data_IF_323263542997
#
_entry.id   IF_323263542997
#
_cell.length_a   1.000
_cell.length_b   1.000
_cell.length_c   1.000
_cell.angle_alpha   90.00
_cell.angle_beta   90.00
_cell.angle_gamma   90.00
#
_symmetry.space_group_name_H-M   'P 1'
#
loop_
_entity.id
_entity.type
_entity.pdbx_description
1 polymer ?
#
# COMPACT_ATOMS: atom_id res chain seq x y z
N UNK A 1 -4.40 -0.13 -30.20
CA UNK A 1 -4.03 0.00 -28.62
C UNK A 1 -4.38 1.05 -27.18
N UNK A 2 -5.40 2.18 -27.95
CA UNK A 2 -6.34 2.80 -27.28
C UNK A 2 -7.29 1.81 -26.49
N UNK A 3 -7.86 1.01 -27.22
CA UNK A 3 -8.72 0.23 -26.65
C UNK A 3 -8.48 -1.09 -25.60
N UNK A 4 -6.93 -1.15 -25.63
CA UNK A 4 -6.65 -2.12 -24.20
C UNK A 4 -6.25 -1.63 -23.45
N UNK A 5 -5.92 -0.43 -23.48
CA UNK A 5 -5.41 0.95 -22.02
C UNK A 5 -6.81 0.93 -21.16
N UNK A 6 -8.08 1.21 -22.12
CA UNK A 6 -9.25 1.52 -21.57
C UNK A 6 -9.79 0.33 -21.04
N UNK A 7 -8.99 -1.40 -21.85
CA UNK A 7 -9.54 -2.38 -21.10
C UNK A 7 -8.86 -2.76 -19.53
N UNK A 8 -7.56 -2.51 -19.35
CA UNK A 8 -6.71 -3.05 -18.58
C UNK A 8 -7.98 -2.03 -17.54
N UNK A 9 -7.55 -0.68 -17.51
CA UNK A 9 -8.65 0.56 -16.43
C UNK A 9 -9.89 0.04 -16.35
N UNK A 10 -10.50 -0.94 -16.36
CA UNK A 10 -11.82 -1.41 -16.27
C UNK A 10 -11.58 -2.50 -15.35
N UNK A 11 -10.84 -3.74 -15.61
CA UNK A 11 -10.49 -4.57 -14.80
C UNK A 11 -10.22 -3.87 -13.19
N UNK A 12 -9.17 -3.31 -13.17
CA UNK A 12 -8.90 -2.17 -11.81
C UNK A 12 -10.34 -1.43 -11.36
N UNK A 13 -11.46 -1.94 -11.86
CA UNK A 13 -12.56 -0.53 -11.16
C UNK A 13 -13.31 -1.27 -10.65
N UNK A 14 -13.92 -2.50 -9.88
CA UNK A 14 -14.81 -2.49 -9.01
C UNK A 14 -14.20 -3.16 -6.97
N UNK A 15 -13.23 -1.63 -6.80
CA UNK A 15 -12.75 -1.30 -5.34
C UNK A 15 -13.95 -1.27 -4.49
N UNK A 16 -15.20 -0.73 -5.09
CA UNK A 16 -15.98 -0.96 -4.01
C UNK A 16 -16.90 -2.09 -3.53
N UNK A 17 -16.65 -3.06 -4.66
CA UNK A 17 -17.10 -4.27 -4.16
C UNK A 17 -15.61 -5.16 -3.52
N UNK A 18 -14.31 -4.66 -3.19
CA UNK A 18 -13.64 -5.23 -2.26
C UNK A 18 -13.89 -4.69 -0.88
N UNK A 19 -14.25 -3.52 -0.67
CA UNK A 19 -14.30 -2.91 0.53
C UNK A 19 -14.97 -1.62 0.73
N UNK A 20 -17.08 -2.37 0.48
CA UNK A 20 -17.82 -0.97 0.58
C UNK A 20 -17.64 -0.37 1.90
N UNK A 21 -16.96 -0.34 2.32
CA UNK A 21 -17.10 0.99 3.61
C UNK A 21 -16.01 1.64 3.54
N UNK A 22 -15.05 1.53 2.81
CA UNK A 22 -13.60 2.42 2.48
C UNK A 22 -14.24 3.71 1.14
N UNK A 23 -14.65 4.91 2.19
CA UNK A 23 -15.62 5.93 1.03
C UNK A 23 -14.74 6.67 0.33
N UNK A 24 -13.04 6.26 0.14
CA UNK A 24 -11.82 6.53 -1.16
C UNK A 24 -12.60 5.61 -2.07
N UNK A 25 -13.30 4.61 -2.15
CA UNK A 25 -13.41 4.16 -3.77
C UNK A 25 -14.57 4.49 -4.18
N UNK A 26 -15.07 5.47 -3.52
CA UNK A 26 -16.71 5.94 -4.21
C UNK A 26 -16.16 7.37 -4.83
N UNK A 27 -14.68 7.80 -4.58
CA UNK A 27 -14.27 8.96 -5.44
C UNK A 27 -13.26 8.36 -5.84
N UNK A 28 -12.96 8.15 -7.65
CA UNK A 28 -12.69 7.30 -8.41
C UNK A 28 -10.83 8.53 -8.59
N UNK A 29 -11.20 9.68 -8.70
CA UNK A 29 -10.45 10.63 -9.10
C UNK A 29 -9.29 10.48 -7.04
N UNK A 30 -10.11 10.51 -6.09
CA UNK A 30 -9.23 10.65 -5.05
C UNK A 30 -8.68 9.42 -4.60
N UNK A 31 -9.41 8.26 -5.24
CA UNK A 31 -8.23 6.62 -5.18
C UNK A 31 -7.70 6.55 -6.13
N UNK A 32 -7.22 7.33 -7.76
CA UNK A 32 -6.46 7.36 -8.37
C UNK A 32 -5.44 8.22 -7.90
N UNK A 33 -5.79 9.19 -6.99
CA UNK A 33 -4.55 9.67 -6.16
C UNK A 33 -3.54 9.18 -5.12
N UNK A 34 -4.75 8.84 -4.59
CA UNK A 34 -4.18 7.91 -3.34
C UNK A 34 -3.25 6.84 -3.74
N UNK A 35 -3.72 5.89 -4.76
CA UNK A 35 -2.97 5.02 -5.39
C UNK A 35 -1.69 5.40 -5.93
N UNK A 36 -1.32 6.47 -6.65
CA UNK A 36 -0.52 7.11 -7.30
C UNK A 36 0.78 7.21 -6.35
N UNK A 37 0.14 8.07 -5.15
CA UNK A 37 1.70 7.87 -4.14
C UNK A 37 2.10 6.64 -3.45
N UNK A 38 1.23 5.72 -3.21
CA UNK A 38 1.60 4.43 -3.07
C UNK A 38 2.24 3.55 -4.27
N UNK A 39 2.03 3.99 -5.55
CA UNK A 39 3.14 3.48 -6.75
C UNK A 39 4.33 4.23 -6.68
N UNK A 40 4.56 5.18 -6.57
CA UNK A 40 6.01 6.72 -7.07
C UNK A 40 6.73 6.13 -5.34
N UNK A 41 5.91 5.81 -4.30
CA UNK A 41 6.44 6.02 -2.87
C UNK A 41 7.35 3.85 -3.06
N UNK A 42 6.68 3.21 -3.85
CA UNK A 42 7.25 1.75 -4.05
C UNK A 42 8.64 1.76 -5.09
N UNK A 43 8.12 2.87 -6.22
CA UNK A 43 9.17 2.63 -7.42
C UNK A 43 10.26 2.92 -6.46
N UNK A 44 10.82 4.04 -5.40
CA UNK A 44 11.70 4.84 -4.90
C UNK A 44 12.31 3.33 -3.52
N UNK A 45 11.38 2.86 -2.83
CA UNK A 45 11.65 1.87 -2.37
C UNK A 45 11.73 0.19 -2.81
N UNK A 46 11.84 -0.26 -3.59
CA UNK A 46 11.33 -1.47 -3.96
C UNK A 46 12.44 -2.27 -3.81
N UNK A 47 13.66 -1.82 -4.19
CA UNK A 47 14.63 -2.83 -3.43
C UNK A 47 14.69 -3.65 -2.09
N UNK A 48 13.75 -2.34 -1.24
CA UNK A 48 14.04 -2.61 0.24
C UNK A 48 12.81 -3.21 0.69
N UNK A 49 11.84 -2.91 0.13
CA UNK A 49 10.31 -3.17 0.52
C UNK A 49 9.41 -3.47 -0.64
N UNK A 50 9.70 -4.82 -0.84
CA UNK A 50 8.83 -5.20 -2.32
C UNK A 50 7.07 -5.00 -1.90
N UNK A 51 6.72 -5.75 -0.74
CA UNK A 51 5.37 -5.11 -0.57
C UNK A 51 5.22 -3.93 0.02
N UNK A 52 5.79 -2.67 -0.54
CA UNK A 52 5.40 -1.62 0.04
C UNK A 52 4.06 -0.54 -0.54
N UNK A 53 4.00 -0.90 -1.81
CA UNK A 53 2.40 -0.97 -2.78
C UNK A 53 1.14 -1.40 -2.35
N UNK A 54 1.97 -2.83 -1.61
CA UNK A 54 -0.08 -3.33 -1.29
C UNK A 54 -0.03 -2.99 0.32
N UNK A 55 1.19 -2.90 1.08
CA UNK A 55 1.10 -2.45 2.47
C UNK A 55 0.47 -0.97 2.29
N UNK A 56 0.96 0.09 1.43
CA UNK A 56 0.60 1.31 1.49
C UNK A 56 -1.51 1.38 1.27
N UNK A 57 -1.42 0.41 0.64
CA UNK A 57 -3.30 0.32 0.19
C UNK A 57 -4.09 -0.17 1.03
N UNK A 58 -3.74 -0.89 1.91
CA UNK A 58 -4.08 -1.43 3.05
C UNK A 58 -5.22 -0.86 3.49
N UNK A 59 -6.44 -1.53 4.26
CA UNK A 59 -6.94 -0.10 5.09
C UNK A 59 -7.55 0.76 4.84
N UNK A 60 -8.09 1.06 3.75
CA UNK A 60 -8.27 2.21 2.94
C UNK A 60 -7.30 2.78 2.91
N UNK A 61 -6.20 2.74 2.58
CA UNK A 61 -5.06 3.83 2.88
C UNK A 61 -5.04 4.67 4.53
N UNK A 62 -5.85 4.28 5.43
CA UNK A 62 -5.86 4.27 6.90
C UNK A 62 -4.44 3.60 7.78
N UNK A 63 -2.92 3.77 7.04
CA UNK A 63 -2.08 2.84 8.13
C UNK A 63 -0.75 3.72 7.51
N UNK A 64 0.04 3.47 8.53
CA UNK A 64 1.17 3.97 8.73
C UNK A 64 1.95 3.92 7.48
N UNK A 65 2.22 2.94 6.23
CA UNK A 65 2.69 3.06 5.42
C UNK A 65 2.38 4.26 4.33
N UNK A 66 0.76 4.49 3.72
CA UNK A 66 0.54 5.23 3.67
C UNK A 66 1.12 6.63 4.00
N UNK A 67 0.57 7.55 5.15
CA UNK A 67 1.54 7.89 6.02
C UNK A 67 2.65 8.74 5.64
N UNK A 68 3.65 7.41 5.42
CA UNK A 68 5.31 7.53 5.58
C UNK A 68 5.12 7.64 4.15
N UNK A 69 5.06 6.90 2.96
CA UNK A 69 5.01 7.48 1.46
C UNK A 69 4.14 8.59 1.00
N UNK A 70 3.33 9.85 1.96
CA UNK A 70 2.67 11.20 1.92
C UNK A 70 3.65 11.82 2.00
N UNK A 71 4.94 11.65 2.96
CA UNK A 71 5.24 12.61 3.85
C UNK A 71 6.96 12.68 2.79
N UNK A 72 7.34 11.39 1.80
CA UNK A 72 8.45 12.30 0.72
C UNK A 72 7.61 13.23 -0.20
N UNK A 73 6.29 13.55 -0.24
CA UNK A 73 6.03 14.20 -0.92
C UNK A 73 5.48 15.81 -0.51
N UNK A 74 5.86 15.79 1.05
CA UNK A 74 5.51 17.04 1.76
C UNK A 74 6.49 18.21 1.99
N UNK A 75 5.89 19.03 1.67
CA UNK A 75 7.26 20.10 1.88
C UNK A 75 7.89 20.16 3.40
N UNK A 76 9.09 20.21 3.38
CA UNK A 76 9.78 20.18 4.46
C UNK A 76 9.20 21.42 5.24
N UNK A 77 8.12 20.76 6.13
CA UNK A 77 8.29 21.94 7.29
C UNK A 77 9.33 22.41 7.85
N UNK A 78 9.31 23.66 7.56
CA UNK A 78 10.51 24.52 8.17
C UNK A 78 10.64 24.42 9.85
N UNK A 79 11.26 23.69 10.40
CA UNK A 79 11.48 23.66 11.83
C UNK A 79 11.02 22.57 12.91
N UNK A 80 10.91 20.75 12.23
CA UNK A 80 11.48 20.15 13.45
C UNK A 80 12.02 19.24 12.83
N UNK A 81 13.26 18.51 13.40
CA UNK A 81 14.47 17.56 12.89
C UNK A 81 13.38 16.62 12.87
N UNK A 82 14.23 15.82 11.44
CA UNK A 82 13.49 13.94 10.76
C UNK A 82 13.38 13.38 12.27
N UNK A 83 12.52 13.04 12.96
CA UNK A 83 12.26 12.32 13.74
C UNK A 83 12.42 10.90 13.04
N UNK A 84 13.44 10.02 12.75
CA UNK A 84 13.97 9.13 12.42
C UNK A 84 12.45 7.95 12.82
N UNK A 85 11.72 7.43 12.10
CA UNK A 85 11.35 6.46 12.84
C UNK A 85 11.63 4.92 12.71
N UNK A 86 11.95 4.80 14.31
CA UNK A 86 13.10 3.70 14.78
C UNK A 86 12.14 2.45 13.73
N UNK A 87 13.50 1.75 13.07
CA UNK A 87 13.02 0.09 12.41
C UNK A 87 11.73 -0.13 13.64
N UNK A 88 10.42 -0.25 13.35
CA UNK A 88 9.87 -1.44 13.70
C UNK A 88 10.22 -2.60 12.87
N UNK A 89 11.09 -3.21 13.59
CA UNK A 89 11.10 -4.56 13.24
C UNK A 89 10.29 -5.11 13.74
N UNK A 90 8.99 -5.92 12.82
CA UNK A 90 7.58 -6.78 12.68
C UNK A 90 8.06 -8.30 13.00
N UNK A 91 8.16 -8.65 14.55
CA UNK A 91 8.45 -9.74 14.76
C UNK A 91 7.43 -11.17 14.16
N UNK A 92 8.51 -11.34 12.88
CA UNK A 92 8.21 -12.03 12.33
C UNK A 92 8.16 -13.63 13.13
N UNK A 93 7.08 -14.00 14.05
CA UNK A 93 6.92 -15.04 14.56
C UNK A 93 6.83 -16.05 13.82
N UNK A 94 7.68 -17.13 13.75
CA UNK A 94 8.61 -18.13 12.94
C UNK A 94 7.00 -19.13 12.54
N UNK A 95 6.84 -19.72 11.08
CA UNK A 95 6.20 -20.28 10.83
C UNK A 95 6.06 -22.06 11.73
N UNK A 96 4.77 -22.21 12.24
CA UNK A 96 3.87 -22.95 12.53
C UNK A 96 3.46 -24.17 11.66
N UNK A 97 4.95 -24.69 10.92
CA UNK A 97 4.71 -26.13 10.60
C UNK A 97 4.00 -26.94 11.48
N UNK A 98 2.55 -27.35 11.07
CA UNK A 98 1.94 -28.33 11.79
C UNK A 98 0.89 -29.20 10.78
N UNK A 99 1.53 -29.78 10.15
CA UNK A 99 0.93 -30.68 9.37
C UNK A 99 2.04 -32.11 9.92
N UNK A 100 1.30 -32.91 10.98
CA UNK A 100 1.67 -34.23 11.72
C UNK A 100 0.82 -35.32 11.12
N UNK A 101 2.37 -36.39 10.47
CA UNK A 101 1.87 -37.32 10.02
C UNK A 101 0.73 -38.46 9.97
N UNK A 102 0.56 -38.98 9.21
CA UNK A 102 0.04 -40.25 8.54
C UNK A 102 0.59 -40.48 6.90
N UNK A 103 1.74 -41.50 7.14
CA UNK A 103 1.86 -43.16 7.60
C UNK A 103 3.27 -43.29 7.71
N UNK A 104 3.08 -44.61 9.26
CA UNK A 104 3.59 -45.96 8.78
C UNK A 104 3.56 -46.57 9.81
#
# INVERSE_FOLDING_TARGET
LQNLLLQQKRADRNWEALDPSCSVYRNEALHAIMDRVCEMCHEMFSHEQNSLRSECRKNCFRNIKFRQCLELFSPLSSGTSRRSVPDEHEDSSEPISHYHLLEH
#
